data_IF_924287936527
#
_entry.id   IF_924287936527
#
_cell.length_a   1.000
_cell.length_b   1.000
_cell.length_c   1.000
_cell.angle_alpha   90.00
_cell.angle_beta   90.00
_cell.angle_gamma   90.00
#
_symmetry.space_group_name_H-M   'P 1'
#
loop_
_entity.id
_entity.type
_entity.pdbx_description
1 polymer ?
#
# COMPACT_ATOMS: atom_id res chain seq x y z
N UNK A 1 5.93 11.84 -28.56
CA UNK A 1 4.49 10.33 -28.48
C UNK A 1 4.51 9.25 -28.21
N UNK A 2 6.01 8.66 -28.74
CA UNK A 2 6.40 7.24 -28.79
C UNK A 2 6.63 7.31 -27.16
N UNK A 3 7.37 8.02 -26.52
CA UNK A 3 8.26 8.09 -25.73
C UNK A 3 6.61 7.92 -24.09
N UNK A 4 6.04 8.92 -24.05
CA UNK A 4 4.88 8.94 -23.52
C UNK A 4 3.97 7.82 -23.61
N UNK A 5 3.84 6.91 -24.70
CA UNK A 5 2.89 5.63 -24.70
C UNK A 5 3.68 4.66 -24.42
N UNK A 6 5.08 4.52 -24.15
CA UNK A 6 5.79 3.75 -23.40
C UNK A 6 6.24 3.81 -22.29
N UNK A 7 5.74 4.93 -21.41
CA UNK A 7 5.87 5.49 -20.05
C UNK A 7 4.43 5.31 -19.42
N UNK A 8 3.89 5.56 -20.24
CA UNK A 8 2.01 4.88 -20.09
C UNK A 8 1.45 3.70 -20.23
N UNK A 9 2.62 2.75 -20.75
CA UNK A 9 2.24 1.27 -20.87
C UNK A 9 2.77 0.65 -19.53
N UNK A 10 4.58 1.25 -19.31
CA UNK A 10 5.36 0.55 -18.47
C UNK A 10 3.68 1.15 -17.39
N UNK A 11 3.72 2.11 -16.59
CA UNK A 11 3.13 2.60 -15.54
C UNK A 11 1.36 1.37 -15.16
N UNK A 12 1.03 1.49 -16.15
CA UNK A 12 -0.14 0.43 -16.74
C UNK A 12 0.08 -0.82 -16.33
N UNK A 13 1.17 -1.28 -16.38
CA UNK A 13 1.77 -2.98 -16.59
C UNK A 13 1.99 -2.88 -14.88
N UNK A 14 2.15 -2.12 -13.68
CA UNK A 14 3.21 -1.70 -12.60
C UNK A 14 1.92 -1.57 -11.49
N UNK A 15 1.25 -0.99 -12.30
CA UNK A 15 -0.41 -0.85 -11.42
C UNK A 15 -1.64 -1.87 -11.29
N UNK A 16 -1.31 -2.66 -12.70
CA UNK A 16 -1.88 -3.81 -12.83
C UNK A 16 -1.32 -4.99 -12.31
N UNK A 17 -0.22 -5.16 -12.00
CA UNK A 17 0.81 -6.09 -11.68
C UNK A 17 0.35 -5.97 -9.65
N UNK A 18 1.00 -4.82 -9.22
CA UNK A 18 0.03 -4.35 -8.02
C UNK A 18 -0.84 -4.70 -7.71
N UNK A 19 -2.09 -4.42 -8.74
CA UNK A 19 -3.71 -4.80 -8.05
C UNK A 19 -4.00 -6.25 -7.55
N UNK A 20 -3.12 -7.08 -9.07
CA UNK A 20 -3.69 -8.87 -9.05
C UNK A 20 -2.64 -9.11 -7.42
N UNK A 21 -1.83 -8.26 -7.31
CA UNK A 21 -0.69 -8.78 -6.06
C UNK A 21 -1.34 -9.25 -4.89
N UNK A 22 -2.21 -7.67 -4.59
CA UNK A 22 -2.82 -7.20 -3.46
C UNK A 22 -3.93 -7.54 -3.55
N UNK A 23 -5.08 -8.30 -4.41
CA UNK A 23 -5.73 -8.31 -4.94
C UNK A 23 -6.22 -10.43 -4.44
N UNK A 24 -4.93 -10.88 -5.07
CA UNK A 24 -4.53 -12.41 -4.78
C UNK A 24 -3.96 -12.53 -3.21
N UNK A 25 -3.49 -11.70 -2.51
CA UNK A 25 -3.04 -11.93 -1.10
C UNK A 25 -4.55 -11.89 -0.37
N UNK A 26 -5.50 -10.86 -0.40
CA UNK A 26 -6.98 -10.59 0.29
C UNK A 26 -7.39 -11.51 0.24
N UNK A 27 -7.13 -12.27 -0.97
CA UNK A 27 -8.31 -13.56 -1.68
C UNK A 27 -7.33 -15.26 -0.70
N UNK A 28 -5.84 -15.04 -0.79
CA UNK A 28 -5.11 -15.27 0.59
C UNK A 28 -5.35 -15.33 1.79
N UNK A 29 -5.58 -14.30 2.44
CA UNK A 29 -6.02 -14.31 3.62
C UNK A 29 -7.73 -14.57 4.11
N UNK A 30 -8.61 -14.80 3.15
CA UNK A 30 -9.90 -15.14 2.80
C UNK A 30 -10.28 -16.60 3.36
N UNK A 31 -9.24 -16.94 2.98
CA UNK A 31 -8.79 -19.01 2.73
C UNK A 31 -8.64 -19.02 4.81
N UNK A 32 -7.90 -17.90 5.48
CA UNK A 32 -7.80 -18.41 6.66
C UNK A 32 -9.72 -17.76 7.93
N UNK A 33 -9.88 -19.00 7.92
CA UNK A 33 -11.31 -18.89 8.58
C UNK A 33 -11.13 -17.78 9.93
N UNK A 34 -9.88 -17.74 10.67
CA UNK A 34 -10.05 -17.27 12.12
C UNK A 34 -9.47 -15.82 11.54
N UNK A 35 -9.15 -15.30 10.63
CA UNK A 35 -9.24 -14.00 10.11
C UNK A 35 -10.30 -13.27 9.81
N UNK A 36 -11.47 -13.87 9.41
CA UNK A 36 -12.91 -13.82 9.53
C UNK A 36 -12.94 -12.70 8.70
N UNK A 37 -12.19 -12.68 6.86
CA UNK A 37 -12.84 -12.03 6.09
C UNK A 37 -13.26 -12.30 4.87
N UNK A 38 -14.80 -11.83 4.69
CA UNK A 38 -15.50 -12.39 3.68
C UNK A 38 -15.76 -11.94 2.51
N UNK A 39 -15.28 -12.52 1.09
CA UNK A 39 -15.37 -11.75 0.16
C UNK A 39 -16.94 -11.96 -0.51
N UNK A 40 -17.58 -10.70 -0.63
CA UNK A 40 -19.44 -10.90 -1.51
C UNK A 40 -18.89 -10.56 -2.92
N UNK A 41 -18.49 -9.86 -3.34
CA UNK A 41 -17.89 -9.78 -4.89
C UNK A 41 -16.72 -9.55 -5.22
N UNK A 42 -16.31 -10.02 -6.23
CA UNK A 42 -14.36 -9.83 -6.75
C UNK A 42 -14.51 -8.42 -7.08
N UNK A 43 -15.03 -7.58 -7.71
CA UNK A 43 -14.99 -6.05 -7.89
C UNK A 43 -14.73 -5.49 -6.89
N UNK A 44 -15.41 -5.84 -5.68
CA UNK A 44 -14.62 -4.95 -4.49
C UNK A 44 -13.65 -5.41 -3.76
N UNK A 45 -12.75 -6.54 -4.44
CA UNK A 45 -11.17 -6.52 -4.24
C UNK A 45 -10.61 -6.04 -4.91
N UNK A 46 -10.74 -5.81 -6.56
CA UNK A 46 -9.92 -4.98 -7.32
C UNK A 46 -10.73 -3.63 -7.18
N UNK A 47 -11.32 -2.55 -6.47
CA UNK A 47 -11.65 -1.59 -6.15
C UNK A 47 -11.20 -1.17 -4.41
N UNK A 48 -11.04 -2.26 -3.60
CA UNK A 48 -10.12 -2.25 -2.48
C UNK A 48 -8.29 -1.69 -2.43
N UNK A 49 -8.17 -2.87 -3.33
CA UNK A 49 -6.69 -3.04 -3.64
C UNK A 49 -6.05 -1.73 -4.85
N UNK A 50 -7.18 -1.05 -5.58
CA UNK A 50 -6.87 0.11 -6.32
C UNK A 50 -7.23 1.42 -5.40
N UNK A 51 -7.60 1.25 -4.80
CA UNK A 51 -7.97 2.37 -3.04
C UNK A 51 -7.02 2.01 -1.94
N UNK A 52 -6.14 0.92 -1.94
CA UNK A 52 -4.54 0.91 -1.46
C UNK A 52 -3.96 1.25 -2.48
N UNK A 53 -3.52 1.17 -3.32
CA UNK A 53 -2.68 2.04 -4.51
C UNK A 53 -2.27 3.33 -4.55
N UNK A 54 -3.86 4.46 -4.31
CA UNK A 54 -4.04 5.94 -4.43
C UNK A 54 -3.37 5.30 -2.85
N UNK A 55 -3.15 4.98 -1.90
CA UNK A 55 -2.90 5.74 -1.00
C UNK A 55 -0.73 5.79 -1.00
N UNK A 56 -0.42 5.46 -2.02
CA UNK A 56 0.84 5.64 -2.30
C UNK A 56 1.28 7.54 -2.84
N UNK A 57 0.30 7.49 -3.20
CA UNK A 57 0.26 9.04 -3.50
C UNK A 57 0.60 9.89 -2.17
N UNK A 58 -0.05 9.85 -1.32
CA UNK A 58 -0.38 11.02 0.18
C UNK A 58 1.51 9.67 0.65
N UNK A 59 1.24 9.32 0.62
CA UNK A 59 2.39 8.78 1.57
C UNK A 59 3.62 8.93 0.93
N UNK A 60 3.74 9.07 -0.66
CA UNK A 60 5.16 9.87 -1.39
C UNK A 60 5.78 11.27 -0.47
N UNK A 61 4.39 11.98 -0.79
CA UNK A 61 4.40 13.34 -0.48
C UNK A 61 4.60 13.60 0.96
N UNK A 62 4.25 12.71 1.98
CA UNK A 62 4.69 12.30 3.48
C UNK A 62 5.85 11.99 3.87
N UNK A 63 6.69 11.29 2.49
CA UNK A 63 8.10 10.55 2.54
C UNK A 63 8.69 12.03 2.24
N UNK A 64 8.64 13.07 0.97
CA UNK A 64 9.15 14.59 0.59
C UNK A 64 9.68 15.16 2.20
N UNK A 65 8.55 15.36 3.17
CA UNK A 65 8.83 15.92 4.59
C UNK A 65 10.07 14.93 4.81
N UNK A 66 10.75 13.78 4.90
CA UNK A 66 11.87 13.74 5.50
C UNK A 66 13.17 14.07 5.10
N UNK A 67 12.87 14.81 3.88
CA UNK A 67 13.99 15.46 2.96
C UNK A 67 14.74 16.46 4.05
N UNK A 68 13.68 17.07 4.48
CA UNK A 68 14.15 18.67 5.35
C UNK A 68 15.44 18.46 6.06
N UNK A 69 15.80 19.17 6.29
CA UNK A 69 17.47 19.64 7.15
C UNK A 69 16.64 19.53 8.07
N UNK A 70 16.34 18.66 9.38
CA UNK A 70 16.78 18.45 10.84
C UNK A 70 17.76 18.31 12.01
N UNK A 71 17.60 18.93 12.81
CA UNK A 71 18.40 18.93 13.64
C UNK A 71 19.09 18.02 14.43
N UNK A 72 17.51 16.82 14.16
CA UNK A 72 17.52 15.29 14.80
C UNK A 72 17.02 14.51 14.34
N UNK A 73 17.46 14.31 12.89
CA UNK A 73 16.99 13.23 12.03
C UNK A 73 16.05 12.18 12.73
N UNK A 74 16.48 11.58 13.53
CA UNK A 74 16.15 10.25 13.87
C UNK A 74 14.71 10.29 14.18
N UNK A 75 14.67 11.50 15.30
CA UNK A 75 13.21 10.96 16.23
C UNK A 75 12.42 11.59 15.38
N UNK A 76 12.37 12.65 14.41
CA UNK A 76 11.84 13.24 13.12
C UNK A 76 11.02 11.76 12.34
N UNK A 77 11.95 11.50 11.73
CA UNK A 77 12.16 9.83 11.00
C UNK A 77 11.17 8.59 11.83
N UNK A 78 11.10 8.52 12.87
CA UNK A 78 10.00 7.68 13.74
C UNK A 78 8.81 8.42 14.12
N UNK A 79 8.95 9.67 13.87
CA UNK A 79 7.60 10.38 14.29
C UNK A 79 6.52 10.67 12.87
N UNK A 80 7.41 10.79 11.70
CA UNK A 80 6.63 10.58 10.19
C UNK A 80 6.96 9.51 10.02
N UNK A 81 7.28 8.21 10.20
CA UNK A 81 7.08 6.89 9.94
C UNK A 81 5.49 6.73 10.71
N UNK A 82 5.32 6.85 12.39
CA UNK A 82 4.38 6.48 12.93
C UNK A 82 3.00 7.31 12.75
N UNK A 83 3.00 8.63 12.22
CA UNK A 83 1.96 9.03 11.28
C UNK A 83 1.51 8.52 10.37
N UNK A 84 2.51 8.44 9.38
CA UNK A 84 2.21 7.46 8.19
C UNK A 84 1.48 6.19 8.53
N UNK A 85 1.65 5.27 9.55
CA UNK A 85 1.10 4.17 9.69
C UNK A 85 -0.39 4.35 10.35
N UNK A 86 -0.27 5.75 11.31
CA UNK A 86 -1.57 6.17 11.72
C UNK A 86 -2.42 6.16 10.32
N UNK A 87 -2.19 7.42 9.87
CA UNK A 87 -2.85 7.76 8.50
C UNK A 87 -3.11 6.67 7.58
N UNK A 88 -2.39 5.60 7.23
CA UNK A 88 -2.94 4.28 6.65
C UNK A 88 -3.38 3.69 6.86
N UNK A 89 -3.80 3.43 8.10
CA UNK A 89 -4.82 2.72 9.12
C UNK A 89 -5.77 3.55 9.32
N UNK A 90 -5.88 4.27 9.28
CA UNK A 90 -7.21 5.29 9.17
C UNK A 90 -7.92 5.01 7.64
N UNK A 91 -7.04 5.25 6.96
CA UNK A 91 -7.52 5.38 5.28
C UNK A 91 -8.19 3.86 4.97
N UNK A 92 -7.66 2.60 5.39
CA UNK A 92 -7.92 1.78 5.15
C UNK A 92 -9.41 1.31 5.64
N UNK A 93 -9.44 1.59 7.44
CA UNK A 93 -10.62 1.73 8.02
C UNK A 93 -11.39 2.38 7.42
N UNK A 94 -11.51 3.55 6.50
CA UNK A 94 -12.44 4.38 5.88
C UNK A 94 -12.60 3.61 4.48
N UNK A 95 -12.08 3.03 4.26
CA UNK A 95 -11.91 2.29 2.48
C UNK A 95 -12.93 1.19 2.82
N UNK A 96 -12.24 0.63 3.57
CA UNK A 96 -13.52 -1.00 4.63
C UNK A 96 -15.10 -0.15 4.28
N UNK A 97 -15.17 0.44 4.96
CA UNK A 97 -16.83 1.42 5.46
C UNK A 97 -17.40 2.07 4.62
N UNK A 98 -16.60 2.05 2.99
CA UNK A 98 -17.03 2.36 1.92
C UNK A 98 -17.20 1.32 0.75
N UNK A 99 -15.89 0.23 0.59
CA UNK A 99 -16.71 -1.02 -0.12
C UNK A 99 -17.24 -1.99 0.43
N UNK A 100 -18.61 -1.78 0.23
CA UNK A 100 -19.88 -3.12 0.78
C UNK A 100 -19.26 -4.41 0.26
N UNK A 101 -18.34 -4.86 -0.40
CA UNK A 101 -18.56 -6.26 -1.18
C UNK A 101 -17.24 -6.93 -0.35
N UNK A 102 -16.15 -6.52 0.68
CA UNK A 102 -15.45 -6.96 1.65
C UNK A 102 -16.10 -7.34 2.65
N UNK A 103 -15.85 -7.86 3.82
CA UNK A 103 -15.79 -7.64 5.37
C UNK A 103 -15.22 -8.14 5.83
N UNK A 104 -14.40 -7.18 6.16
CA UNK A 104 -13.04 -7.39 7.14
C UNK A 104 -13.40 -7.40 8.81
N UNK A 105 -13.10 -9.11 9.20
CA UNK A 105 -12.89 -8.39 11.26
C UNK A 105 -11.62 -7.49 11.24
N UNK A 106 -11.94 -7.24 12.65
CA UNK A 106 -11.05 -6.16 12.61
C UNK A 106 -9.45 -6.88 13.00
N UNK A 107 -9.53 -8.16 12.90
CA UNK A 107 -8.02 -9.15 13.05
C UNK A 107 -7.49 -9.07 11.56
N UNK A 108 -8.64 -9.47 10.80
CA UNK A 108 -8.26 -9.73 9.45
C UNK A 108 -7.79 -8.22 8.49
N UNK A 109 -8.30 -6.70 9.32
CA UNK A 109 -8.01 -5.53 8.81
C UNK A 109 -6.39 -5.46 9.50
N UNK A 110 -6.40 -5.67 10.39
CA UNK A 110 -5.04 -5.72 11.30
C UNK A 110 -3.86 -6.42 10.62
N UNK A 111 -4.17 -7.73 10.39
CA UNK A 111 -3.12 -8.13 9.49
C UNK A 111 -2.61 -8.16 7.54
N UNK A 112 -3.99 -7.42 7.27
CA UNK A 112 -3.91 -7.07 6.07
C UNK A 112 -2.80 -5.35 6.26
N UNK A 113 -2.98 -4.38 7.19
CA UNK A 113 -2.05 -3.29 7.28
C UNK A 113 -0.95 -3.63 7.10
N UNK A 114 -0.42 -4.59 8.21
CA UNK A 114 0.89 -4.74 8.63
C UNK A 114 1.27 -5.79 7.13
N UNK A 115 0.74 -6.11 6.98
CA UNK A 115 1.21 -7.11 5.42
C UNK A 115 1.74 -5.44 3.97
N UNK A 116 0.53 -4.78 4.07
CA UNK A 116 1.10 -3.57 3.50
C UNK A 116 2.35 -2.67 3.13
N UNK A 117 1.93 -2.83 5.28
CA UNK A 117 3.29 -2.07 5.51
C UNK A 117 4.75 -2.47 5.43
N UNK A 118 4.71 -3.92 5.16
CA UNK A 118 5.95 -4.83 5.05
C UNK A 118 5.81 -5.02 3.79
N UNK A 119 5.39 -5.38 2.86
CA UNK A 119 4.99 -4.84 1.27
C UNK A 119 5.71 -3.16 0.79
N UNK A 120 5.37 -2.44 1.38
CA UNK A 120 5.86 -1.22 1.07
C UNK A 120 7.03 -0.90 1.56
N UNK A 121 7.51 -1.31 2.89
CA UNK A 121 9.03 -1.71 3.10
C UNK A 121 10.03 -2.03 2.42
N UNK A 122 9.43 -3.31 2.05
CA UNK A 122 10.07 -4.38 1.02
C UNK A 122 10.57 -3.62 -0.30
N UNK A 123 9.87 -3.03 -0.99
CA UNK A 123 9.95 -1.97 -2.27
C UNK A 123 10.83 -0.93 -2.12
N UNK A 124 10.82 -0.42 -0.85
CA UNK A 124 11.67 0.80 -1.19
C UNK A 124 13.23 0.15 -0.56
N UNK A 125 13.30 -0.62 0.05
CA UNK A 125 14.75 -0.84 0.37
C UNK A 125 15.35 -1.76 -1.12
N UNK A 126 14.26 -2.80 -1.67
CA UNK A 126 14.94 -3.01 -3.24
C UNK A 126 15.33 -1.56 -4.14
N UNK A 127 14.44 -0.91 -4.04
CA UNK A 127 14.72 0.58 -4.63
C UNK A 127 15.61 1.25 -4.25
N UNK A 128 16.39 1.07 -3.06
CA UNK A 128 17.60 1.95 -2.53
C UNK A 128 18.75 1.10 -2.96
N UNK A 129 18.96 0.10 -3.03
CA UNK A 129 19.82 -1.09 -3.45
C UNK A 129 20.25 -1.03 -4.89
N UNK A 130 19.16 -1.03 -5.68
CA UNK A 130 19.22 -0.55 -7.33
C UNK A 130 19.78 0.95 -7.44
N UNK A 131 19.68 1.76 -6.69
CA UNK A 131 20.44 3.05 -6.93
C UNK A 131 21.78 3.18 -6.45
N UNK A 132 22.28 2.10 -5.35
CA UNK A 132 23.32 2.22 -5.09
C UNK A 132 24.48 1.26 -6.16
N UNK A 133 23.83 -0.30 -6.79
CA UNK A 133 24.54 -0.72 -7.68
C UNK A 133 24.77 0.06 -9.21
N UNK A 134 24.09 1.30 -9.31
CA UNK A 134 24.22 1.83 -10.77
C UNK A 134 25.08 3.29 -10.37
N UNK A 135 25.92 3.21 -9.47
CA UNK A 135 26.93 4.24 -8.70
C UNK A 135 28.13 3.75 -8.63
#
# INVERSE_FOLDING_TARGET
MREIFSFASVAFIIICFYIVSVSFFIYLLSLISFLGIRILEWKSIVFFSLGTFFWMIPYEVISLLHSIRVRNKAILNLLVALLNVILFSYFIIWLDTKIKGILFSSQGLVVYIIFIIIFLIGIQKKGEQLEKNDK
#
